data_IF_535596722169
#
_entry.id   IF_535596722169
#
_cell.length_a   1.000
_cell.length_b   1.000
_cell.length_c   1.000
_cell.angle_alpha   90.00
_cell.angle_beta   90.00
_cell.angle_gamma   90.00
#
_symmetry.space_group_name_H-M   'P 1'
#
loop_
_entity.id
_entity.type
_entity.pdbx_description
1 polymer ?
#
# COMPACT_ATOMS: atom_id res chain seq x y z
N UNK A 1 1.87 27.94 -7.99
CA UNK A 1 0.41 26.82 -8.26
C UNK A 1 0.28 25.32 -8.55
N UNK A 2 1.57 24.93 -8.04
CA UNK A 2 1.98 23.64 -8.07
C UNK A 2 1.68 22.53 -6.61
N UNK A 3 1.82 23.36 -5.69
CA UNK A 3 1.78 22.92 -4.21
C UNK A 3 0.37 22.54 -3.62
N UNK A 4 -1.05 22.84 -4.51
CA UNK A 4 -1.73 22.82 -4.34
C UNK A 4 -2.60 21.07 -5.02
N UNK A 5 -1.68 20.73 -5.81
CA UNK A 5 -2.23 19.37 -6.18
C UNK A 5 -2.56 18.10 -4.82
N UNK A 6 -3.46 17.46 -5.42
CA UNK A 6 -3.85 16.52 -4.20
C UNK A 6 -2.78 15.64 -4.06
N UNK A 7 -1.98 15.11 -4.86
CA UNK A 7 -1.12 14.23 -4.75
C UNK A 7 0.14 15.05 -3.59
N UNK A 8 0.38 15.91 -3.90
CA UNK A 8 1.46 16.79 -3.26
C UNK A 8 1.05 17.42 -1.73
N UNK A 9 -0.18 17.36 -1.68
CA UNK A 9 -1.10 17.17 0.28
C UNK A 9 -0.63 15.39 0.38
N UNK A 10 -1.44 15.04 -0.22
CA UNK A 10 -1.09 13.61 0.25
C UNK A 10 0.42 13.60 0.75
N UNK A 11 1.53 13.02 -0.04
CA UNK A 11 2.32 13.32 0.04
C UNK A 11 3.36 13.97 1.24
N UNK A 12 3.03 15.08 1.66
CA UNK A 12 3.42 15.96 2.88
C UNK A 12 2.53 15.28 4.07
N UNK A 13 1.59 14.57 3.89
CA UNK A 13 0.76 14.46 5.35
C UNK A 13 1.35 12.94 6.02
N UNK A 14 1.68 12.06 4.86
CA UNK A 14 2.80 11.00 4.71
C UNK A 14 4.08 11.39 5.42
N UNK A 15 4.71 12.08 4.97
CA UNK A 15 6.05 12.70 5.34
C UNK A 15 6.19 12.77 6.32
N UNK A 16 4.92 14.05 7.47
CA UNK A 16 4.74 14.37 8.63
C UNK A 16 4.87 12.93 9.25
N UNK A 17 3.93 11.97 9.11
CA UNK A 17 3.78 11.02 9.91
C UNK A 17 4.56 9.91 9.99
N UNK A 18 5.40 9.83 9.00
CA UNK A 18 6.66 9.20 8.96
C UNK A 18 8.04 9.86 9.88
N UNK A 19 7.93 11.20 9.63
CA UNK A 19 9.13 11.91 10.85
C UNK A 19 8.51 11.78 12.28
N UNK A 20 7.36 11.51 12.63
CA UNK A 20 6.66 11.39 13.63
C UNK A 20 7.04 10.13 14.09
N UNK A 21 7.46 8.84 13.51
CA UNK A 21 8.20 7.70 13.35
C UNK A 21 9.85 7.76 13.64
N UNK A 22 10.04 8.19 12.59
CA UNK A 22 11.70 8.42 12.72
C UNK A 22 12.30 9.17 13.80
N UNK A 23 11.56 10.36 14.94
CA UNK A 23 11.48 11.03 15.73
C UNK A 23 11.47 10.19 17.03
N UNK A 24 10.82 9.49 17.02
CA UNK A 24 10.59 8.85 18.32
C UNK A 24 11.49 7.44 18.07
N UNK A 25 11.66 7.05 17.37
CA UNK A 25 12.92 5.46 17.55
C UNK A 25 14.02 6.55 17.52
N UNK A 26 14.58 7.90 17.09
CA UNK A 26 15.83 8.35 17.17
C UNK A 26 15.95 8.46 18.76
N UNK A 27 15.26 9.20 19.29
CA UNK A 27 14.80 9.59 20.58
C UNK A 27 14.81 8.62 21.64
N UNK A 28 13.88 7.52 21.20
CA UNK A 28 14.21 6.39 22.19
C UNK A 28 15.69 5.72 22.59
N UNK A 29 16.05 5.67 21.28
CA UNK A 29 17.60 4.82 21.11
C UNK A 29 19.16 5.99 21.41
N UNK A 30 18.67 7.15 21.27
CA UNK A 30 19.32 7.90 21.72
C UNK A 30 19.39 8.03 23.53
N UNK A 31 18.14 7.82 24.36
CA UNK A 31 17.95 7.62 25.44
C UNK A 31 18.58 6.67 25.59
N UNK A 32 18.14 5.63 25.21
CA UNK A 32 18.55 4.36 25.83
C UNK A 32 19.78 3.83 26.39
N UNK A 33 20.89 4.62 25.05
CA UNK A 33 21.96 4.83 25.24
C UNK A 33 22.44 5.31 26.36
N UNK A 34 21.93 6.42 26.55
CA UNK A 34 22.32 7.48 27.67
C UNK A 34 21.67 7.02 29.43
N UNK A 35 20.90 6.00 29.50
CA UNK A 35 20.21 5.69 30.54
C UNK A 35 21.41 4.04 30.75
N UNK A 36 21.81 3.32 29.60
CA UNK A 36 22.68 2.43 29.84
C UNK A 36 23.75 2.80 30.50
N UNK A 37 24.39 4.04 29.97
CA UNK A 37 25.57 4.50 30.66
C UNK A 37 24.92 5.38 32.26
N UNK A 38 23.96 5.47 32.67
CA UNK A 38 23.79 6.31 33.61
C UNK A 38 23.73 7.79 33.72
N UNK A 39 24.21 8.20 32.49
CA UNK A 39 23.59 9.80 32.49
C UNK A 39 22.32 10.10 32.95
N UNK A 40 21.64 9.24 32.47
CA UNK A 40 19.80 9.40 32.72
C UNK A 40 19.08 8.10 33.04
N UNK A 41 17.89 8.70 33.83
CA UNK A 41 17.07 7.37 34.63
C UNK A 41 16.75 6.52 33.75
N UNK A 42 17.07 5.11 34.00
CA UNK A 42 15.62 4.39 33.09
C UNK A 42 14.26 3.99 33.01
N UNK A 43 13.77 5.08 32.68
CA UNK A 43 12.67 5.36 32.83
C UNK A 43 11.27 3.70 32.18
N UNK A 44 10.39 3.21 32.60
CA UNK A 44 9.52 2.40 32.49
C UNK A 44 9.85 2.06 30.48
N UNK A 45 9.05 2.99 29.68
CA UNK A 45 9.28 3.04 28.85
C UNK A 45 10.96 2.35 27.68
N UNK A 46 12.07 3.16 28.48
CA UNK A 46 12.86 2.63 28.11
C UNK A 46 13.11 1.04 28.09
N UNK A 47 12.78 0.45 29.35
CA UNK A 47 13.17 -0.46 30.03
C UNK A 47 12.03 -1.65 29.11
N UNK A 48 10.90 -1.06 28.95
CA UNK A 48 10.19 -2.33 27.62
C UNK A 48 10.89 -1.66 26.03
N UNK A 49 11.70 -0.83 26.03
CA UNK A 49 11.89 -0.76 24.63
C UNK A 49 13.50 -1.78 24.71
N UNK A 50 14.06 -1.88 25.35
CA UNK A 50 14.87 -2.80 26.18
C UNK A 50 14.91 -4.20 25.54
N UNK A 51 13.94 -3.97 26.73
CA UNK A 51 13.23 -5.99 26.36
C UNK A 51 12.65 -6.35 25.62
N UNK A 52 12.09 -5.45 24.78
CA UNK A 52 11.35 -5.70 23.22
C UNK A 52 12.29 -5.28 22.34
N UNK A 53 13.77 -4.72 22.24
CA UNK A 53 14.39 -4.79 20.92
C UNK A 53 15.58 -5.95 21.57
N UNK A 54 15.68 -6.62 22.85
CA UNK A 54 16.61 -8.01 23.11
C UNK A 54 16.13 -8.71 22.36
N UNK A 55 14.80 -8.83 22.66
CA UNK A 55 13.47 -10.14 22.33
C UNK A 55 13.34 -10.10 20.69
N UNK A 56 14.09 -9.06 20.06
CA UNK A 56 13.33 -8.99 18.30
C UNK A 56 12.15 -8.54 18.08
N UNK A 57 11.42 -7.95 19.22
CA UNK A 57 9.85 -7.50 19.29
C UNK A 57 9.90 -5.96 19.33
N UNK A 58 9.07 -5.00 18.82
CA UNK A 58 8.80 -3.61 17.98
C UNK A 58 8.27 -3.25 19.81
N UNK A 59 9.05 -2.14 20.17
CA UNK A 59 8.32 -1.70 21.19
C UNK A 59 7.52 -1.22 21.01
N UNK A 60 6.49 -0.85 22.38
CA UNK A 60 4.69 -0.39 22.65
C UNK A 60 4.58 0.92 21.97
N UNK A 61 5.48 1.75 22.46
CA UNK A 61 5.66 3.08 22.10
C UNK A 61 5.54 3.16 20.17
N UNK A 62 6.81 2.17 19.90
CA UNK A 62 6.67 3.04 17.97
C UNK A 62 5.95 2.11 17.25
N UNK A 63 5.22 0.49 17.62
CA UNK A 63 4.09 0.00 17.14
C UNK A 63 2.55 0.91 17.01
N UNK A 64 2.42 2.21 18.53
CA UNK A 64 1.20 2.81 18.52
C UNK A 64 1.21 4.03 17.42
N UNK A 65 2.60 4.40 16.73
CA UNK A 65 2.33 5.15 16.00
C UNK A 65 2.75 4.63 14.48
N UNK A 66 3.25 3.58 14.30
CA UNK A 66 3.78 3.03 12.95
C UNK A 66 2.53 2.28 12.82
N UNK A 67 2.99 0.77 11.98
CA UNK A 67 2.60 -0.34 11.83
C UNK A 67 2.88 -1.88 12.03
N UNK A 68 2.01 -2.46 12.10
CA UNK A 68 1.87 -3.94 12.22
C UNK A 68 2.87 -4.56 11.37
N UNK A 69 4.50 -5.20 12.01
CA UNK A 69 4.97 -6.26 11.42
C UNK A 69 5.26 -7.40 12.36
N UNK A 70 5.69 -8.54 11.88
CA UNK A 70 6.32 -9.89 12.62
C UNK A 70 7.53 -9.58 13.46
N UNK A 71 8.32 -9.13 13.27
CA UNK A 71 9.55 -9.05 14.08
C UNK A 71 10.23 -7.36 13.87
N UNK A 72 10.76 -7.58 14.42
CA UNK A 72 11.98 -6.03 14.76
C UNK A 72 12.72 -5.80 13.53
N UNK A 73 13.10 -6.77 12.64
CA UNK A 73 13.53 -6.89 11.68
C UNK A 73 13.55 -6.18 10.39
N UNK A 74 11.79 -7.15 10.47
CA UNK A 74 10.68 -7.07 8.94
C UNK A 74 10.76 -5.46 9.22
N UNK A 75 10.39 -4.77 10.61
CA UNK A 75 9.72 -3.38 11.20
C UNK A 75 10.88 -2.28 10.44
N UNK A 76 11.75 -2.59 10.93
CA UNK A 76 13.06 -1.87 10.10
C UNK A 76 13.38 -1.60 8.89
N UNK A 77 13.28 -3.19 8.32
CA UNK A 77 13.22 -3.02 6.66
C UNK A 77 12.22 -2.09 5.94
N UNK A 78 11.10 -1.96 6.77
CA UNK A 78 9.96 -1.15 6.14
C UNK A 78 10.11 -0.03 6.53
N UNK A 79 10.98 0.34 7.62
CA UNK A 79 11.23 1.83 7.87
C UNK A 79 12.01 2.26 6.99
N UNK A 80 12.59 1.58 6.50
CA UNK A 80 13.94 2.06 5.37
C UNK A 80 13.30 2.41 4.41
N UNK A 81 12.19 1.42 3.96
CA UNK A 81 12.13 1.31 2.56
C UNK A 81 10.38 2.09 2.35
N UNK A 82 9.53 2.60 3.29
CA UNK A 82 8.63 3.55 3.26
C UNK A 82 9.46 4.82 3.32
N UNK A 83 10.89 5.16 3.88
CA UNK A 83 11.31 6.16 4.04
C UNK A 83 11.78 6.97 2.57
N UNK A 84 12.63 5.61 2.04
CA UNK A 84 12.95 5.40 0.87
C UNK A 84 11.77 5.98 -0.01
N UNK A 85 11.03 5.68 -0.39
CA UNK A 85 9.61 6.12 -1.43
C UNK A 85 9.82 7.47 -0.84
N UNK A 86 9.07 7.70 0.00
CA UNK A 86 8.84 8.84 0.33
C UNK A 86 9.94 10.35 0.16
N UNK A 87 11.17 9.90 0.78
CA UNK A 87 12.29 10.41 0.26
C UNK A 87 12.78 10.55 -1.46
N UNK A 88 12.28 9.48 -1.98
CA UNK A 88 12.60 9.66 -4.00
C UNK A 88 11.49 10.51 -4.28
N UNK A 89 10.46 10.40 -3.83
CA UNK A 89 9.44 10.94 -4.41
C UNK A 89 9.69 12.68 -4.04
N UNK A 90 9.61 12.99 -2.95
CA UNK A 90 9.92 14.62 -2.23
C UNK A 90 11.27 14.93 -3.49
N UNK A 91 12.03 14.16 -3.31
CA UNK A 91 13.71 14.63 -3.93
C UNK A 91 13.54 14.94 -5.79
N UNK A 92 13.04 13.16 -6.43
CA UNK A 92 13.20 12.91 -7.81
C UNK A 92 11.93 13.24 -8.54
N UNK A 93 11.07 13.49 -7.89
CA UNK A 93 9.32 13.71 -8.25
C UNK A 93 8.67 12.54 -7.97
N UNK A 94 7.73 12.65 -9.02
CA UNK A 94 6.51 11.38 -8.99
C UNK A 94 7.43 10.45 -9.49
N UNK A 95 6.75 8.79 -8.65
CA UNK A 95 7.41 7.42 -8.77
C UNK A 95 7.00 7.03 -10.01
N UNK A 96 7.58 6.24 -10.48
CA UNK A 96 6.85 5.20 -11.66
C UNK A 96 5.87 4.25 -11.67
N UNK A 97 5.84 3.95 -10.23
CA UNK A 97 5.40 2.71 -9.67
C UNK A 97 5.38 3.11 -7.81
N UNK A 98 4.01 3.15 -7.59
CA UNK A 98 4.05 3.51 -6.03
C UNK A 98 3.32 2.18 -5.41
N UNK A 99 4.35 1.61 -4.01
CA UNK A 99 4.22 0.59 -3.41
C UNK A 99 2.99 1.23 -2.77
N UNK A 100 2.20 -0.17 -2.71
CA UNK A 100 1.00 0.65 -1.97
C UNK A 100 0.80 0.38 -0.51
N UNK A 101 1.54 -0.55 -0.12
CA UNK A 101 2.00 -0.93 1.34
C UNK A 101 2.64 0.15 2.29
N UNK A 102 3.23 0.91 1.39
CA UNK A 102 4.56 1.82 1.66
C UNK A 102 3.88 2.66 2.45
N UNK A 103 2.29 3.40 1.95
CA UNK A 103 1.63 4.47 2.78
C UNK A 103 0.96 3.77 4.04
N UNK A 104 1.30 5.18 4.81
CA UNK A 104 -0.08 5.19 5.76
C UNK A 104 -1.32 4.80 5.56
N UNK A 105 -1.72 5.89 4.56
CA UNK A 105 -3.41 6.20 4.38
C UNK A 105 -3.15 5.47 2.36
N UNK A 106 -3.11 4.39 2.09
CA UNK A 106 -3.76 4.29 0.70
C UNK A 106 -4.93 4.75 0.19
N UNK A 107 -6.10 4.84 1.13
CA UNK A 107 -7.22 5.10 0.64
C UNK A 107 -6.79 6.99 0.54
N UNK A 108 -6.15 7.14 0.98
CA UNK A 108 -6.03 9.09 0.91
C UNK A 108 -5.32 9.01 -0.26
N UNK A 109 -4.71 8.25 -0.50
CA UNK A 109 -3.88 8.39 -1.93
C UNK A 109 -4.60 7.81 -2.90
N UNK A 110 -5.30 6.84 -3.05
CA UNK A 110 -6.67 7.19 -4.33
C UNK A 110 -7.70 8.05 -4.20
N UNK A 111 -8.05 8.63 -2.94
CA UNK A 111 -8.98 9.92 -2.91
C UNK A 111 -7.92 11.00 -4.02
N UNK A 112 -6.80 11.28 -3.47
CA UNK A 112 -5.66 12.43 -3.84
C UNK A 112 -5.82 11.92 -5.66
N UNK A 113 -5.52 10.64 -6.02
CA UNK A 113 -4.95 10.52 -7.34
C UNK A 113 -6.51 10.53 -8.47
N UNK A 114 -7.85 10.37 -7.60
CA UNK A 114 -8.86 10.55 -7.84
C UNK A 114 -9.57 11.79 -8.48
N UNK A 115 -8.84 12.85 -7.32
CA UNK A 115 -9.34 14.37 -7.49
C UNK A 115 -8.41 14.67 -8.54
N UNK A 116 -7.27 14.43 -8.90
CA UNK A 116 -6.18 14.65 -10.02
C UNK A 116 -6.77 14.09 -11.57
N UNK A 117 -7.58 12.95 -11.35
CA UNK A 117 -7.97 12.37 -12.83
C UNK A 117 -9.61 13.49 -13.06
N UNK A 118 -10.21 13.24 -11.89
CA UNK A 118 -11.31 13.94 -12.12
C UNK A 118 -11.46 16.12 -12.60
N UNK A 119 -10.17 16.93 -11.86
CA UNK A 119 -9.54 17.60 -12.15
C UNK A 119 -8.98 18.32 -13.96
N UNK A 120 -8.07 17.07 -14.13
CA UNK A 120 -7.71 16.80 -15.84
C UNK A 120 -9.17 16.80 -16.74
N UNK A 121 -9.46 16.09 -16.66
CA UNK A 121 -10.99 15.94 -17.59
C UNK A 121 -12.24 16.90 -16.85
N UNK A 122 -11.93 17.34 -16.04
CA UNK A 122 -13.34 18.30 -16.02
C UNK A 122 -14.49 17.76 -15.35
N UNK A 123 -14.32 16.58 -14.53
CA UNK A 123 -15.13 15.49 -13.94
C UNK A 123 -15.71 16.05 -12.76
N UNK A 124 -16.98 16.11 -12.48
CA UNK A 124 -17.73 16.01 -11.19
C UNK A 124 -16.90 15.05 -9.98
N UNK A 125 -16.66 15.42 -9.15
CA UNK A 125 -16.01 14.30 -8.13
C UNK A 125 -17.08 13.19 -7.76
N UNK A 126 -18.15 13.45 -7.53
CA UNK A 126 -18.99 12.54 -7.52
C UNK A 126 -19.42 11.76 -8.43
N UNK A 127 -19.30 12.00 -9.72
CA UNK A 127 -19.76 11.03 -10.90
C UNK A 127 -18.37 10.35 -11.33
N UNK A 128 -16.94 10.41 -10.50
CA UNK A 128 -16.00 9.98 -10.83
C UNK A 128 -15.83 8.51 -10.19
N UNK A 129 -15.63 7.56 -10.49
CA UNK A 129 -15.04 5.84 -10.14
C UNK A 129 -13.58 5.76 -10.55
N UNK A 130 -13.26 4.63 -9.36
CA UNK A 130 -12.07 3.80 -9.78
C UNK A 130 -11.90 2.97 -10.72
N UNK A 131 -11.45 2.54 -11.79
CA UNK A 131 -11.06 1.19 -12.35
C UNK A 131 -9.28 1.49 -12.34
N UNK A 132 -9.33 -0.37 -12.71
CA UNK A 132 -8.39 -0.60 -13.06
C UNK A 132 -7.99 -1.38 -14.02
N UNK A 133 -6.56 -1.68 -14.58
CA UNK A 133 -6.44 -2.57 -15.06
C UNK A 133 -5.05 -3.38 -14.44
N UNK A 134 -5.09 -4.67 -15.03
CA UNK A 134 -3.71 -5.25 -14.51
C UNK A 134 -3.07 -5.38 -15.44
N UNK A 135 -1.81 -5.24 -15.20
CA UNK A 135 -0.83 -4.92 -16.19
C UNK A 135 0.19 -6.28 -16.69
N UNK A 136 0.58 -6.50 -17.53
CA UNK A 136 1.53 -7.81 -17.44
C UNK A 136 3.09 -7.63 -17.15
N UNK A 137 3.22 -6.56 -16.57
CA UNK A 137 4.72 -6.08 -16.45
C UNK A 137 5.02 -5.95 -14.92
N UNK A 138 6.43 -6.30 -14.46
CA UNK A 138 6.50 -6.36 -13.41
C UNK A 138 6.74 -5.30 -13.21
N UNK A 139 7.30 -4.98 -11.62
CA UNK A 139 8.01 -3.75 -11.28
C UNK A 139 8.97 -3.16 -12.20
N UNK A 140 9.91 -4.16 -12.12
CA UNK A 140 11.26 -3.49 -13.28
C UNK A 140 10.92 -3.06 -14.28
N UNK A 141 10.08 -3.40 -14.92
CA UNK A 141 9.53 -3.38 -16.52
C UNK A 141 8.78 -2.34 -16.80
N UNK A 142 8.80 -1.61 -15.78
CA UNK A 142 7.88 -0.06 -16.17
C UNK A 142 8.60 1.01 -16.27
N UNK A 143 9.07 1.11 -17.68
CA UNK A 143 9.70 2.39 -17.13
C UNK A 143 8.99 3.59 -18.07
N UNK A 144 8.01 3.93 -17.98
CA UNK A 144 7.37 5.11 -17.79
C UNK A 144 5.70 5.33 -17.00
N UNK A 145 5.56 6.62 -16.64
CA UNK A 145 4.48 6.60 -15.96
C UNK A 145 3.33 6.66 -16.93
N UNK A 146 1.83 6.38 -16.51
CA UNK A 146 0.61 6.41 -16.84
C UNK A 146 0.76 7.94 -17.66
N UNK A 147 -0.15 8.22 -18.53
CA UNK A 147 -0.93 9.22 -18.88
C UNK A 147 -1.89 10.26 -17.78
N UNK A 148 -2.72 8.98 -17.22
CA UNK A 148 -3.89 9.17 -16.40
C UNK A 148 -4.06 8.27 -15.28
N UNK A 149 -3.64 8.47 -14.38
CA UNK A 149 -4.11 7.99 -13.16
C UNK A 149 -2.15 7.02 -12.26
N UNK A 150 -2.50 5.79 -11.64
CA UNK A 150 -1.17 5.24 -11.71
C UNK A 150 -0.88 3.88 -11.68
N UNK A 151 0.09 3.76 -11.71
CA UNK A 151 0.88 2.80 -11.35
C UNK A 151 1.22 1.94 -9.83
N UNK A 152 0.59 0.34 -9.86
CA UNK A 152 0.45 0.78 -8.04
C UNK A 152 1.40 -0.91 -8.42
N UNK A 153 2.00 -1.34 -6.94
CA UNK A 153 2.58 -2.62 -7.12
C UNK A 153 2.86 -2.97 -5.68
N UNK A 154 3.32 -3.86 -5.09
CA UNK A 154 3.24 -4.85 -3.94
C UNK A 154 1.66 -5.64 -3.69
N UNK A 155 1.16 -5.70 -4.13
CA UNK A 155 -0.02 -6.27 -4.10
C UNK A 155 0.33 -8.23 -3.88
N UNK A 156 -0.73 -9.10 -3.53
CA UNK A 156 -0.67 -10.34 -3.24
C UNK A 156 -2.27 -10.87 -3.23
N UNK A 157 -2.01 -11.77 -4.27
CA UNK A 157 -3.21 -12.61 -4.33
C UNK A 157 -3.55 -13.92 -3.00
N UNK A 158 -4.34 -13.93 -2.53
CA UNK A 158 -4.63 -14.77 -1.35
C UNK A 158 -6.02 -15.58 -1.74
N UNK A 159 -6.21 -17.19 -1.72
CA UNK A 159 -6.96 -17.84 -2.24
C UNK A 159 -7.26 -18.54 -3.62
N UNK A 160 -6.16 -17.20 -4.88
CA UNK A 160 -6.57 -17.52 -5.90
C UNK A 160 -4.74 -17.50 -6.51
N UNK A 161 -4.78 -17.89 -7.77
CA UNK A 161 -3.69 -17.45 -8.47
C UNK A 161 -3.77 -16.30 -9.93
N UNK A 162 -2.89 -16.10 -10.48
CA UNK A 162 -2.94 -14.84 -11.78
C UNK A 162 -2.16 -15.77 -13.11
N UNK A 163 -3.02 -15.83 -14.03
CA UNK A 163 -2.17 -15.97 -14.89
C UNK A 163 -1.90 -14.72 -15.64
N UNK A 164 -0.35 -15.02 -15.99
CA UNK A 164 0.02 -13.44 -16.70
C UNK A 164 -0.30 -13.51 -18.07
N UNK A 165 -0.04 -14.18 -18.66
CA UNK A 165 -0.39 -14.11 -20.16
C UNK A 165 -1.82 -13.91 -20.40
N UNK A 166 -2.65 -14.44 -19.94
CA UNK A 166 -4.47 -14.26 -19.58
C UNK A 166 -4.66 -12.90 -19.25
N UNK A 167 -4.02 -12.58 -18.24
CA UNK A 167 -4.40 -11.41 -17.66
C UNK A 167 -5.76 -11.74 -16.37
N UNK A 168 -5.57 -12.93 -15.93
CA UNK A 168 -7.25 -13.50 -15.19
C UNK A 168 -6.82 -14.40 -14.01
N UNK A 169 -7.82 -14.49 -13.05
CA UNK A 169 -7.82 -15.27 -12.08
C UNK A 169 -7.97 -16.73 -12.37
N UNK A 170 -6.61 -17.35 -12.10
CA UNK A 170 -6.86 -19.06 -11.70
C UNK A 170 -6.90 -19.40 -10.15
N UNK A 171 -7.01 -21.10 -10.69
CA UNK A 171 -6.43 -21.40 -9.33
C UNK A 171 -5.08 -21.70 -8.66
N UNK A 172 -5.00 -21.56 -7.58
CA UNK A 172 -3.60 -21.34 -6.99
C UNK A 172 -2.59 -22.48 -7.12
N UNK A 173 -1.49 -22.96 -7.00
CA UNK A 173 -0.49 -23.50 -7.19
C UNK A 173 -0.12 -23.99 -6.33
N UNK A 174 -0.31 -25.51 -5.71
CA UNK A 174 -0.17 -26.52 -4.72
C UNK A 174 0.41 -25.83 -4.18
N UNK A 175 0.64 -25.78 -2.68
CA UNK A 175 1.41 -24.97 -1.68
C UNK A 175 2.13 -23.62 -1.64
N UNK A 176 1.22 -22.82 -2.70
CA UNK A 176 1.51 -21.73 -2.95
C UNK A 176 0.22 -20.66 -2.16
N UNK A 177 0.84 -20.08 -0.91
CA UNK A 177 -0.16 -19.51 -0.28
C UNK A 177 -0.77 -18.14 -0.62
N UNK A 178 0.23 -17.33 -1.00
CA UNK A 178 0.35 -16.17 -1.70
C UNK A 178 0.57 -16.05 -3.42
N UNK A 179 0.16 -14.96 -3.97
CA UNK A 179 0.41 -15.29 -5.51
C UNK A 179 0.33 -13.40 -5.58
N UNK A 180 2.20 -13.43 -6.13
CA UNK A 180 2.39 -11.62 -6.39
C UNK A 180 1.43 -11.38 -7.55
N UNK A 181 0.74 -9.97 -7.83
CA UNK A 181 0.06 -9.73 -8.66
C UNK A 181 1.11 -8.40 -9.35
N UNK A 182 1.28 -8.62 -10.78
CA UNK A 182 1.68 -8.21 -11.72
C UNK A 182 1.35 -6.54 -11.19
N UNK A 183 2.12 -5.61 -12.16
CA UNK A 183 1.96 -3.81 -11.43
C UNK A 183 0.28 -3.46 -12.80
N UNK A 184 -0.56 -3.15 -11.56
CA UNK A 184 -1.82 -2.42 -11.84
C UNK A 184 -1.95 -0.72 -11.78
N UNK A 185 -2.09 -0.60 -13.09
CA UNK A 185 -2.71 0.28 -13.39
C UNK A 185 -4.19 1.07 -12.72
N UNK A 186 -4.07 1.96 -12.01
CA UNK A 186 -5.17 2.21 -10.96
C UNK A 186 -5.68 4.03 -11.83
N UNK A 187 -7.13 4.11 -12.45
CA UNK A 187 -7.46 5.17 -12.96
C UNK A 187 -8.81 5.41 -12.45
N UNK A 188 -9.12 6.93 -12.77
CA UNK A 188 -10.65 6.74 -12.39
C UNK A 188 -11.48 7.29 -14.00
N UNK A 189 -12.76 7.15 -14.07
CA UNK A 189 -13.30 7.62 -15.37
C UNK A 189 -15.14 8.53 -14.69
N UNK A 190 -15.96 9.04 -15.20
CA UNK A 190 -16.83 9.16 -15.09
C UNK A 190 -17.57 8.55 -15.69
N UNK A 191 -18.69 8.39 -14.60
CA UNK A 191 -20.05 7.62 -15.14
C UNK A 191 -20.59 8.05 -16.15
N UNK A 192 -20.89 9.37 -16.51
CA UNK A 192 -21.87 9.85 -17.31
C UNK A 192 -21.23 9.87 -18.72
N UNK A 193 -19.51 9.20 -18.75
CA UNK A 193 -18.69 9.20 -20.13
C UNK A 193 -18.94 7.47 -20.17
N UNK A 194 -19.09 7.23 -19.67
CA UNK A 194 -19.22 5.64 -19.44
C UNK A 194 -17.89 4.96 -19.07
N UNK A 195 -17.52 3.15 -19.00
CA UNK A 195 -16.55 2.55 -18.54
C UNK A 195 -16.79 1.83 -20.24
N UNK A 196 -15.26 2.22 -21.07
CA UNK A 196 -15.01 1.50 -21.93
C UNK A 196 -14.67 -0.38 -21.76
N UNK A 197 -15.18 -0.63 -20.88
CA UNK A 197 -14.67 -2.08 -20.16
C UNK A 197 -15.50 -2.78 -21.23
N UNK A 198 -14.29 -3.41 -21.63
CA UNK A 198 -15.44 -5.22 -22.51
C UNK A 198 -16.01 -6.09 -21.61
N UNK A 199 -16.70 -6.54 -22.41
CA UNK A 199 -17.60 -7.76 -21.31
C UNK A 199 -16.90 -9.23 -21.62
N UNK A 200 -16.70 -8.62 -20.09
CA UNK A 200 -15.94 -9.94 -19.13
C UNK A 200 -16.26 -10.13 -18.55
N UNK A 201 -16.28 -11.41 -17.63
CA UNK A 201 -16.44 -11.86 -16.20
C UNK A 201 -15.55 -11.31 -15.80
N UNK A 202 -16.24 -10.70 -14.74
CA UNK A 202 -14.77 -9.49 -13.27
C UNK A 202 -15.06 -10.09 -12.06
N UNK A 203 -14.03 -10.27 -11.49
CA UNK A 203 -14.52 -10.31 -9.41
C UNK A 203 -14.16 -9.70 -9.02
N UNK A 204 -15.32 -8.76 -8.53
CA UNK A 204 -14.92 -7.34 -7.47
C UNK A 204 -13.66 -8.07 -6.24
N UNK A 205 -12.17 -8.07 -6.50
CA UNK A 205 -11.88 -8.58 -5.61
C UNK A 205 -11.36 -7.27 -4.30
N UNK A 206 -11.68 -7.73 -3.23
CA UNK A 206 -11.08 -6.63 -2.23
C UNK A 206 -10.29 -6.50 -2.01
N UNK A 207 -9.54 -5.40 -1.79
CA UNK A 207 -8.00 -5.18 -1.62
C UNK A 207 -7.87 -4.87 0.14
N UNK A 208 -7.07 -5.47 0.87
CA UNK A 208 -6.75 -5.20 2.06
C UNK A 208 -5.15 -5.13 2.74
N UNK A 209 -4.97 -4.04 3.70
CA UNK A 209 -3.85 -3.77 4.20
C UNK A 209 -2.51 -4.67 4.74
N UNK A 210 -3.32 -5.71 5.32
CA UNK A 210 -2.96 -7.19 6.31
C UNK A 210 -3.90 -8.42 5.93
N UNK A 211 -3.21 -9.03 6.14
CA UNK A 211 -4.00 -10.72 5.95
C UNK A 211 -5.15 -10.49 6.88
N UNK A 212 -5.40 -9.70 7.84
CA UNK A 212 -6.60 -9.62 8.99
C UNK A 212 -7.50 -9.03 7.98
N UNK A 213 -9.04 -9.48 7.82
CA UNK A 213 -9.66 -8.70 6.92
C UNK A 213 -10.76 -8.48 7.30
N UNK A 214 -10.54 -6.95 8.06
CA UNK A 214 -11.37 -6.09 8.73
C UNK A 214 -11.46 -4.98 7.90
N UNK A 215 -13.07 -4.29 8.53
CA UNK A 215 -13.01 -2.83 7.65
C UNK A 215 -11.81 -2.04 8.09
N UNK A 216 -11.52 -1.55 9.08
CA UNK A 216 -10.05 -1.24 9.36
C UNK A 216 -9.02 -1.01 7.85
N UNK A 217 -9.23 -2.64 8.03
CA UNK A 217 -7.82 -2.95 6.75
C UNK A 217 -8.67 -2.60 5.59
N UNK A 218 -9.85 -2.61 5.41
CA UNK A 218 -10.14 -2.26 3.83
C UNK A 218 -9.60 -1.29 3.10
N UNK A 219 -9.30 -1.62 1.77
CA UNK A 219 -8.75 0.11 1.13
C UNK A 219 -10.42 -0.08 -0.15
N UNK A 220 -9.54 -0.91 -1.04
CA UNK A 220 -11.04 -0.94 -2.10
C UNK A 220 -11.20 -2.07 -3.34
N UNK A 221 -12.22 -1.93 -3.85
CA UNK A 221 -11.90 -2.97 -4.62
C UNK A 221 -11.26 -2.72 -6.08
N UNK A 222 -10.55 -4.45 -6.51
CA UNK A 222 -9.94 -4.14 -7.75
C UNK A 222 -10.88 -5.26 -8.95
N UNK A 223 -10.96 -4.83 -10.05
CA UNK A 223 -12.04 -5.69 -11.28
C UNK A 223 -10.92 -6.85 -11.59
N UNK A 224 -10.40 -8.08 -11.29
CA UNK A 224 -10.17 -8.75 -11.58
C UNK A 224 -10.97 -9.48 -12.97
N UNK A 225 -10.08 -9.75 -13.92
CA UNK A 225 -10.80 -11.10 -15.13
C UNK A 225 -10.65 -12.04 -14.61
N UNK A 226 -11.49 -12.97 -14.66
CA UNK A 226 -11.96 -14.28 -14.53
C UNK A 226 -12.81 -15.28 -15.71
N UNK A 227 -12.34 -16.15 -15.44
CA UNK A 227 -13.17 -17.18 -17.10
C UNK A 227 -13.92 -17.86 -16.30
N UNK A 228 -14.80 -17.75 -14.85
CA UNK A 228 -15.46 -18.42 -14.14
C UNK A 228 -16.33 -17.91 -13.60
N UNK A 229 -17.56 -18.02 -13.01
CA UNK A 229 -18.65 -16.78 -12.22
C UNK A 229 -17.83 -16.40 -11.16
N UNK A 230 -18.52 -14.87 -11.14
CA UNK A 230 -17.25 -14.52 -9.62
C UNK A 230 -18.00 -15.38 -8.30
N UNK A 231 -19.38 -16.00 -8.37
CA UNK A 231 -19.52 -16.69 -6.93
C UNK A 231 -18.53 -17.78 -6.46
N UNK A 232 -17.51 -18.29 -8.06
CA UNK A 232 -16.64 -19.15 -7.64
C UNK A 232 -15.71 -18.50 -6.54
N UNK A 233 -15.22 -17.16 -6.79
CA UNK A 233 -13.89 -16.87 -5.84
C UNK A 233 -14.73 -15.44 -4.68
N UNK A 234 -16.00 -15.71 -4.71
CA UNK A 234 -16.49 -15.36 -3.10
C UNK A 234 -16.38 -16.19 -2.54
N UNK A 235 -17.18 -17.33 -2.83
CA UNK A 235 -16.61 -19.08 -1.97
C UNK A 235 -15.31 -19.31 -1.62
N UNK A 236 -14.53 -18.85 -1.94
CA UNK A 236 -13.15 -19.14 -1.64
C UNK A 236 -12.71 -18.11 -0.79
N UNK A 237 -13.08 -17.23 -0.94
CA UNK A 237 -13.00 -16.09 -0.07
C UNK A 237 -11.41 -15.00 -0.94
N UNK A 238 -11.32 -15.15 -1.96
CA UNK A 238 -10.43 -14.46 -2.62
C UNK A 238 -9.96 -12.99 -2.24
N UNK A 239 -8.86 -12.34 -1.96
CA UNK A 239 -8.69 -11.36 -1.81
C UNK A 239 -7.38 -10.46 -2.10
N UNK A 240 -7.21 -9.35 -2.14
CA UNK A 240 -5.59 -9.04 -2.43
C UNK A 240 -5.12 -7.88 -1.21
N UNK A 241 -4.37 -8.46 -0.56
CA UNK A 241 -3.08 -8.13 0.41
C UNK A 241 -2.43 -7.48 -0.44
N UNK A 242 -1.86 -5.98 0.75
CA UNK A 242 -0.66 -5.21 0.46
C UNK A 242 0.56 -5.80 0.89
N UNK A 243 0.32 -6.85 2.37
CA UNK A 243 1.36 -6.74 3.05
C UNK A 243 0.92 -8.73 3.18
N UNK A 244 1.90 -9.60 3.26
CA UNK A 244 1.67 -10.75 3.71
C UNK A 244 2.70 -11.41 4.78
N UNK A 245 3.30 -9.83 5.43
CA UNK A 245 4.54 -10.57 6.41
C UNK A 245 3.82 -10.06 7.90
#
# INVERSE_FOLDING_TARGET
>A
MDHLKPLHIFLKQEIDRMQKVITIVRTTLTDLKLAIDGTIVMSENLRDALDSLFDARIPSTWRRISWESATLGFWFTDLLDRNAQFSSWLFQGRPISYWMTGFFNPQGFLTAMRQEVARANKYALDDVELTNEVTKLLREEVAKRPVEGVYVHGLWLDGAGWDRKLARLVEPAPKLLYTALPVVHVSAYSRSAGNKSKATTVYSCPVYKKPKRTDLNYIFPLALNSSVDPDHWILRGVALLCDVK
#
